data_IF_603322729697
#
_entry.id   IF_603322729697
#
_cell.length_a   1.000
_cell.length_b   1.000
_cell.length_c   1.000
_cell.angle_alpha   90.00
_cell.angle_beta   90.00
_cell.angle_gamma   90.00
#
_symmetry.space_group_name_H-M   'P 1'
#
loop_
_entity.id
_entity.type
_entity.pdbx_description
1 polymer ?
#
# COMPACT_ATOMS: atom_id res chain seq x y z
N UNK A 1 31.69 50.46 -7.43
CA UNK A 1 31.40 48.44 -7.44
C UNK A 1 31.06 48.03 -6.98
N UNK A 2 31.66 47.73 -5.21
CA UNK A 2 31.18 47.11 -4.30
C UNK A 2 29.45 47.10 -3.51
N UNK A 3 29.34 48.12 -3.72
CA UNK A 3 28.17 48.48 -3.43
C UNK A 3 26.97 48.16 -4.21
N UNK A 4 27.62 48.09 -5.79
CA UNK A 4 26.41 47.58 -6.94
C UNK A 4 25.98 46.04 -7.35
N UNK A 5 27.37 45.21 -5.82
CA UNK A 5 27.28 43.70 -6.33
C UNK A 5 26.39 43.89 -5.03
N UNK A 6 26.78 44.07 -3.92
CA UNK A 6 25.90 43.85 -2.44
C UNK A 6 24.36 44.05 -2.75
N UNK A 7 23.83 45.33 -3.17
CA UNK A 7 22.71 45.17 -3.99
C UNK A 7 22.01 44.13 -4.80
N UNK A 8 22.80 43.98 -5.80
CA UNK A 8 22.63 42.39 -6.36
C UNK A 8 22.31 41.35 -5.45
N UNK A 9 22.87 41.02 -4.57
CA UNK A 9 22.83 39.78 -3.82
C UNK A 9 21.99 40.40 -2.75
N UNK A 10 21.55 41.01 -2.18
CA UNK A 10 20.24 41.95 -1.93
C UNK A 10 18.78 41.21 -2.46
N UNK A 11 19.08 41.49 -3.49
CA UNK A 11 18.10 41.76 -4.73
C UNK A 11 17.70 40.21 -4.71
N UNK A 12 19.13 39.55 -5.17
CA UNK A 12 18.85 38.20 -4.94
C UNK A 12 18.40 37.06 -4.33
N UNK A 13 18.80 37.29 -2.76
CA UNK A 13 18.18 37.00 -1.68
C UNK A 13 16.82 36.98 -1.47
N UNK A 14 16.56 38.45 -1.78
CA UNK A 14 15.02 39.05 -1.91
C UNK A 14 14.05 37.71 -2.99
N UNK A 15 14.50 37.48 -3.91
CA UNK A 15 13.37 37.19 -5.01
C UNK A 15 13.69 35.22 -4.26
N UNK A 16 15.08 35.09 -3.94
CA UNK A 16 14.97 33.56 -3.42
C UNK A 16 13.75 33.04 -2.39
N UNK A 17 13.52 34.51 -1.28
CA UNK A 17 12.80 33.92 -0.58
C UNK A 17 11.47 34.16 -0.69
N UNK A 18 11.00 34.73 -2.08
CA UNK A 18 9.97 34.54 -2.33
C UNK A 18 9.46 34.05 -3.43
N UNK A 19 10.04 32.64 -4.09
CA UNK A 19 10.32 31.51 -4.27
C UNK A 19 9.61 30.50 -3.63
N UNK A 20 10.26 30.46 -2.21
CA UNK A 20 10.15 29.57 -1.27
C UNK A 20 9.12 29.69 -0.63
N UNK A 21 7.96 30.94 -0.49
CA UNK A 21 6.13 31.49 0.10
C UNK A 21 5.74 30.72 -1.26
N UNK A 22 6.12 30.35 -2.98
CA UNK A 22 5.51 29.65 -3.63
C UNK A 22 4.91 27.95 -3.76
N UNK A 23 5.96 27.42 -2.92
CA UNK A 23 5.73 25.88 -2.55
C UNK A 23 4.29 25.60 -2.36
N UNK A 24 3.86 24.69 -3.35
CA UNK A 24 2.74 24.18 -3.01
C UNK A 24 2.80 22.71 -2.65
N UNK A 25 1.66 22.42 -1.82
CA UNK A 25 1.76 20.93 -1.38
C UNK A 25 1.97 19.96 -2.62
N UNK A 26 3.33 18.96 -2.59
CA UNK A 26 2.84 18.02 -3.70
C UNK A 26 1.82 17.01 -3.00
N UNK A 27 0.91 16.73 -3.29
CA UNK A 27 -0.51 15.95 -2.45
C UNK A 27 0.33 14.63 -3.21
N UNK A 28 0.82 13.58 -3.32
CA UNK A 28 1.00 12.26 -4.09
C UNK A 28 -0.38 11.47 -3.47
N UNK A 29 -1.82 11.63 -4.65
CA UNK A 29 -2.73 11.36 -4.50
C UNK A 29 -2.24 9.55 -4.54
N UNK A 30 -2.57 8.94 -3.61
CA UNK A 30 -3.08 7.33 -3.73
C UNK A 30 -4.16 6.92 -4.64
N UNK A 31 -3.47 5.90 -5.67
CA UNK A 31 -4.50 5.45 -6.39
C UNK A 31 -5.81 4.64 -5.37
N UNK A 32 -5.34 4.19 -4.48
CA UNK A 32 -5.68 3.55 -3.61
C UNK A 32 -6.03 3.62 -1.92
N UNK A 33 -6.73 3.39 -1.62
CA UNK A 33 -7.05 3.27 -0.12
C UNK A 33 -7.33 1.52 0.68
N UNK A 34 -6.37 1.13 1.92
CA UNK A 34 -7.08 0.38 2.29
C UNK A 34 -7.30 -0.12 3.61
N UNK A 35 -8.38 -0.71 3.87
CA UNK A 35 -8.68 -0.71 5.37
C UNK A 35 -8.64 -2.11 5.49
N UNK A 36 -8.39 -2.78 6.76
CA UNK A 36 -8.00 -4.17 7.25
C UNK A 36 -9.31 -4.87 8.37
N UNK A 37 -9.38 -5.63 8.40
CA UNK A 37 -10.35 -6.46 10.15
C UNK A 37 -9.29 -7.94 10.27
N UNK A 38 -8.36 -7.66 10.88
CA UNK A 38 -7.72 -8.46 10.77
C UNK A 38 -8.10 -9.32 12.52
N UNK A 39 -8.36 -10.52 11.62
CA UNK A 39 -8.89 -11.82 13.23
C UNK A 39 -7.47 -12.37 13.35
N UNK A 40 -6.76 -12.85 14.89
CA UNK A 40 -5.62 -14.04 14.84
C UNK A 40 -6.21 -14.41 15.93
N UNK A 41 -6.45 -15.97 15.97
CA UNK A 41 -6.25 -17.38 16.45
C UNK A 41 -5.16 -18.16 16.95
N UNK A 42 -5.06 -17.48 18.18
CA UNK A 42 -4.09 -18.27 18.84
C UNK A 42 -4.29 -19.31 19.52
N UNK A 43 -3.57 -20.24 19.22
CA UNK A 43 -3.12 -21.61 19.58
C UNK A 43 -2.99 -21.65 20.83
N UNK A 44 -3.13 -22.76 21.69
CA UNK A 44 -1.89 -22.97 22.78
C UNK A 44 -0.64 -23.92 22.34
N UNK A 45 -0.42 -24.07 21.34
CA UNK A 45 0.92 -24.70 20.41
C UNK A 45 1.62 -23.50 20.20
N UNK A 46 1.41 -22.08 20.12
CA UNK A 46 1.95 -21.36 19.38
C UNK A 46 1.22 -20.60 18.45
N UNK A 47 0.68 -22.23 17.54
CA UNK A 47 0.38 -21.28 15.66
C UNK A 47 -0.54 -20.54 15.77
N UNK A 48 -1.00 -19.49 14.90
CA UNK A 48 -1.86 -18.39 14.74
C UNK A 48 -2.09 -18.56 13.66
N UNK A 49 -3.62 -19.15 13.54
CA UNK A 49 -4.32 -18.50 12.34
C UNK A 49 -4.86 -16.85 12.21
N UNK A 50 -4.47 -16.42 10.96
CA UNK A 50 -4.89 -15.26 11.12
C UNK A 50 -5.16 -14.95 9.82
N UNK A 51 -6.93 -14.34 9.97
CA UNK A 51 -7.63 -13.99 8.69
C UNK A 51 -7.83 -12.44 9.03
N UNK A 52 -7.22 -12.13 7.56
CA UNK A 52 -7.00 -10.62 7.01
C UNK A 52 -8.46 -10.33 5.96
N UNK A 53 -9.58 -9.67 6.45
CA UNK A 53 -10.54 -9.11 5.44
C UNK A 53 -10.29 -7.59 5.17
N UNK A 54 -9.74 -7.35 3.90
CA UNK A 54 -9.09 -6.32 3.32
C UNK A 54 -10.30 -5.69 2.22
N UNK A 55 -10.58 -4.38 2.59
CA UNK A 55 -11.45 -3.28 2.26
C UNK A 55 -10.44 -2.39 1.24
N UNK A 56 -9.99 -2.26 -0.19
CA UNK A 56 -9.38 -2.49 -1.32
C UNK A 56 -10.14 -1.05 -2.03
N UNK A 57 -10.53 0.05 -1.72
CA UNK A 57 -10.77 1.34 -2.18
C UNK A 57 -10.45 1.63 -3.19
N UNK A 58 -11.01 2.01 -4.66
CA UNK A 58 -10.10 2.65 -5.53
C UNK A 58 -10.60 4.13 -5.46
N UNK A 59 -9.88 5.11 -5.63
CA UNK A 59 -9.43 6.84 -5.22
C UNK A 59 -9.85 7.42 -6.80
N UNK A 60 -9.72 6.99 -7.73
CA UNK A 60 -9.20 6.99 -8.87
C UNK A 60 -10.43 6.60 -9.89
N UNK A 61 -11.09 7.16 -11.02
CA UNK A 61 -11.95 6.51 -12.28
C UNK A 61 -11.11 5.55 -12.71
N UNK A 62 -9.71 5.95 -13.25
CA UNK A 62 -8.95 5.19 -14.68
C UNK A 62 -8.57 3.93 -14.36
N UNK A 63 -8.21 3.83 -13.04
CA UNK A 63 -7.28 2.54 -12.13
C UNK A 63 -7.74 1.61 -12.10
N UNK A 64 -8.22 0.15 -11.89
CA UNK A 64 -8.44 -1.05 -10.88
C UNK A 64 -7.28 -1.84 -10.50
N UNK A 65 -7.18 -2.77 -9.44
CA UNK A 65 -6.09 -3.02 -8.97
C UNK A 65 -6.85 -4.85 -9.66
N UNK A 66 -6.04 -5.20 -10.16
CA UNK A 66 -5.75 -6.65 -10.64
C UNK A 66 -5.33 -7.76 -9.85
N UNK A 67 -4.36 -7.59 -9.52
CA UNK A 67 -3.39 -8.13 -8.49
C UNK A 67 -2.64 -7.13 -7.15
N UNK A 68 -2.16 -7.86 -6.32
CA UNK A 68 -1.99 -7.43 -4.64
C UNK A 68 -0.80 -8.40 -4.18
N UNK A 69 0.15 -7.85 -3.79
CA UNK A 69 1.21 -8.14 -3.35
C UNK A 69 1.58 -8.16 -2.04
N UNK A 70 1.68 -8.76 -0.63
CA UNK A 70 1.91 -8.89 0.35
C UNK A 70 3.33 -9.38 0.80
N UNK A 71 4.26 -8.82 1.63
CA UNK A 71 5.49 -9.22 2.23
C UNK A 71 5.76 -9.24 3.77
N UNK A 72 5.69 -10.52 4.01
CA UNK A 72 5.93 -10.79 5.78
C UNK A 72 7.39 -10.65 6.12
N UNK A 73 8.15 -10.39 7.11
CA UNK A 73 9.36 -10.18 7.62
C UNK A 73 9.49 -11.63 8.54
N UNK A 74 8.87 -12.85 7.65
CA UNK A 74 9.34 -13.98 8.11
C UNK A 74 8.72 -15.53 7.32
N UNK A 75 10.08 -16.10 7.31
CA UNK A 75 9.43 -17.85 6.27
C UNK A 75 8.63 -18.47 6.91
N UNK A 76 8.25 -18.07 8.42
CA UNK A 76 6.98 -18.65 8.96
C UNK A 76 5.50 -18.32 8.61
N UNK A 77 5.37 -18.49 7.29
CA UNK A 77 4.33 -18.16 6.89
C UNK A 77 3.54 -19.56 6.16
N UNK A 78 2.24 -20.51 6.24
CA UNK A 78 2.29 -21.60 5.87
C UNK A 78 0.36 -21.23 5.51
N UNK A 79 0.18 -22.73 4.75
CA UNK A 79 -1.61 -22.76 4.59
C UNK A 79 -2.27 -21.37 3.80
N UNK A 80 -1.41 -20.60 3.22
CA UNK A 80 -2.08 -19.46 2.88
C UNK A 80 -2.92 -19.73 1.40
N UNK A 81 -4.46 -19.01 2.03
CA UNK A 81 -5.59 -19.25 0.90
C UNK A 81 -5.77 -17.79 0.91
N UNK A 82 -6.74 -17.42 -0.33
CA UNK A 82 -6.94 -16.01 -0.55
C UNK A 82 -8.25 -16.62 -1.67
N UNK A 83 -9.57 -15.61 -1.11
CA UNK A 83 -10.66 -15.39 -1.89
C UNK A 83 -11.46 -13.65 -1.84
N UNK A 84 -12.29 -13.67 -2.81
CA UNK A 84 -13.21 -12.77 -2.80
C UNK A 84 -14.27 -12.95 -3.23
N UNK A 85 -15.24 -11.92 -3.64
CA UNK A 85 -16.49 -12.79 -3.59
C UNK A 85 -17.22 -13.24 -5.00
N UNK A 86 -15.91 -13.81 -5.92
CA UNK A 86 -15.97 -14.35 -6.95
C UNK A 86 -15.51 -15.93 -6.63
N UNK A 87 -15.02 -16.18 -5.67
CA UNK A 87 -14.40 -17.23 -4.76
C UNK A 87 -12.79 -17.58 -4.75
N UNK A 88 -12.26 -18.29 -4.48
CA UNK A 88 -10.93 -18.82 -4.70
C UNK A 88 -9.79 -17.57 -5.43
N UNK A 89 -8.53 -17.03 -5.18
CA UNK A 89 -7.77 -16.21 -5.54
C UNK A 89 -7.01 -17.48 -6.01
N UNK A 90 -6.20 -17.29 -6.82
CA UNK A 90 -4.93 -17.52 -7.37
C UNK A 90 -3.79 -16.96 -6.35
N UNK A 91 -3.19 -17.90 -5.85
CA UNK A 91 -2.02 -17.21 -4.98
C UNK A 91 -0.59 -17.70 -5.20
N UNK A 92 0.39 -16.96 -5.35
CA UNK A 92 1.65 -17.33 -5.32
C UNK A 92 2.41 -16.81 -4.14
N UNK A 93 3.36 -17.61 -3.72
CA UNK A 93 3.80 -17.63 -2.40
C UNK A 93 5.24 -17.91 -2.15
N UNK A 94 6.40 -17.07 -2.55
CA UNK A 94 7.54 -16.64 -2.67
C UNK A 94 8.41 -16.62 -1.50
N UNK A 95 9.46 -17.74 -0.93
CA UNK A 95 9.95 -17.48 0.57
C UNK A 95 11.15 -17.42 0.00
N UNK A 96 11.94 -16.34 0.84
CA UNK A 96 13.59 -15.93 0.82
C UNK A 96 13.84 -15.66 2.07
N UNK A 97 15.19 -15.49 2.54
CA UNK A 97 16.11 -15.31 3.53
C UNK A 97 15.29 -14.44 4.50
N UNK A 98 14.34 -15.02 5.93
CA UNK A 98 14.12 -13.80 6.96
C UNK A 98 12.46 -13.46 6.18
N UNK A 99 11.72 -13.43 4.96
CA UNK A 99 10.63 -13.40 4.68
C UNK A 99 9.86 -14.09 3.43
N UNK A 100 8.63 -13.98 3.00
CA UNK A 100 7.64 -14.38 2.11
C UNK A 100 6.95 -12.92 1.70
N UNK A 101 7.17 -13.45 1.13
CA UNK A 101 5.89 -12.51 0.01
C UNK A 101 5.11 -13.68 -1.07
N UNK A 102 3.59 -13.08 -0.42
CA UNK A 102 2.67 -13.32 -1.43
C UNK A 102 1.97 -12.84 -2.43
N UNK A 103 2.10 -12.90 -3.57
CA UNK A 103 1.09 -12.17 -4.81
C UNK A 103 -0.21 -13.08 -4.90
N UNK A 104 -1.18 -12.25 -5.32
CA UNK A 104 -2.51 -12.64 -5.48
C UNK A 104 -2.84 -11.92 -6.34
N UNK A 105 -4.26 -12.53 -7.32
CA UNK A 105 -4.62 -12.19 -8.67
C UNK A 105 -6.19 -12.17 -7.71
N UNK A 106 -6.67 -11.13 -8.36
CA UNK A 106 -8.06 -10.84 -8.33
C UNK A 106 -8.98 -11.53 -9.65
N UNK A 107 -10.03 -11.94 -8.76
CA UNK A 107 -11.00 -12.45 -9.92
C UNK A 107 -12.37 -11.40 -10.24
N UNK A 108 -12.43 -10.46 -9.04
CA UNK A 108 -13.24 -9.48 -9.72
C UNK A 108 -12.85 -8.09 -9.73
N UNK A 109 -13.07 -7.58 -10.80
CA UNK A 109 -12.64 -6.01 -11.58
C UNK A 109 -14.07 -5.01 -10.67
N UNK A 110 -13.21 -3.96 -9.61
CA UNK A 110 -14.06 -3.43 -9.18
C UNK A 110 -13.28 -1.84 -10.30
N UNK A 111 -14.39 -1.29 -10.66
CA UNK A 111 -13.89 -0.46 -11.83
C UNK A 111 -14.61 0.80 -11.19
N UNK A 112 -13.98 2.14 -11.00
CA UNK A 112 -15.14 2.77 -10.80
C UNK A 112 -14.60 4.06 -8.86
N UNK A 113 -14.56 5.16 -9.46
CA UNK A 113 -13.89 5.85 -7.78
C UNK A 113 -15.17 5.47 -7.00
N UNK A 114 -14.30 5.52 -5.66
CA UNK A 114 -14.94 4.99 -4.72
C UNK A 114 -15.43 3.27 -4.35
N UNK A 115 -15.33 2.92 -5.29
CA UNK A 115 -16.08 1.55 -5.33
C UNK A 115 -15.01 0.47 -4.59
N UNK A 116 -15.22 -0.35 -4.10
CA UNK A 116 -14.26 -0.97 -3.06
C UNK A 116 -14.22 -2.62 -3.30
N UNK A 117 -13.22 -3.43 -3.19
CA UNK A 117 -13.25 -4.39 -3.63
C UNK A 117 -12.69 -5.00 -2.24
N UNK A 118 -13.30 -6.00 -1.94
CA UNK A 118 -13.59 -6.86 -1.05
C UNK A 118 -12.71 -8.52 -0.83
N UNK A 119 -11.85 -8.55 -0.12
CA UNK A 119 -11.49 -9.78 -0.40
C UNK A 119 -10.22 -10.45 1.03
N UNK A 120 -10.44 -11.70 1.20
CA UNK A 120 -9.84 -12.27 2.39
C UNK A 120 -8.53 -13.05 2.19
N UNK A 121 -7.26 -12.86 3.19
CA UNK A 121 -6.60 -13.66 3.49
C UNK A 121 -6.52 -14.13 4.34
N UNK A 122 -6.40 -15.86 4.35
CA UNK A 122 -6.19 -16.59 5.50
C UNK A 122 -4.49 -17.36 5.38
N UNK A 123 -3.76 -17.51 6.44
CA UNK A 123 -2.82 -18.07 6.80
C UNK A 123 -2.73 -18.37 8.17
N UNK A 124 -1.58 -19.36 8.30
CA UNK A 124 -1.04 -19.66 9.63
C UNK A 124 0.19 -19.21 9.95
N UNK A 125 0.67 -18.72 11.19
CA UNK A 125 1.78 -18.16 11.44
C UNK A 125 2.53 -19.01 12.50
N UNK A 126 3.80 -19.04 12.80
CA UNK A 126 4.35 -19.69 13.96
C UNK A 126 5.70 -19.04 14.52
#
# INVERSE_FOLDING_TARGET
MKNLFKNFFVIFLFIFFIFNLWSSSAYAASEFSNAYDVTYDVRENGDTIVTQNVHLTNLTTNYYASEYSLTFGTEKIEEVSAWDGAGLLKVDVKKGTDLTQIHVVFNERVVGQGKTLNWTLRYQSD
#
